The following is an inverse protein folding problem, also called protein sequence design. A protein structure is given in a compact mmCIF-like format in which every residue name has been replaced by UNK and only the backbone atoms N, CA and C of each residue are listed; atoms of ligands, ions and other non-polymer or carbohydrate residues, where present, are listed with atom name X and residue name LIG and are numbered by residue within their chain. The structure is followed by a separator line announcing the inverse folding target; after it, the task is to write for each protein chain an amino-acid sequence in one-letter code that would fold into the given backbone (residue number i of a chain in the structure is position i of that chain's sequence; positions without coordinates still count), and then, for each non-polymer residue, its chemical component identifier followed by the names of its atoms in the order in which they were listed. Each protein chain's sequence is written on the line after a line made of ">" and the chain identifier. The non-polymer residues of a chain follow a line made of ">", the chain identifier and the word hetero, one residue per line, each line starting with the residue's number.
data_IF_043903965399
#
_entry.id   IF_043903965399
#
_cell.length_a   1.000
_cell.length_b   1.000
_cell.length_c   1.000
_cell.angle_alpha   90.00
_cell.angle_beta   90.00
_cell.angle_gamma   90.00
#
_symmetry.space_group_name_H-M   'P 1'
#
loop_
_entity.id
_entity.type
_entity.pdbx_description
1 polymer ?
#
# COMPACT_ATOMS: atom_id res chain seq x y z
N UNK A 1 7.63 -4.27 10.27
CA UNK A 1 6.91 -2.78 11.11
C UNK A 1 5.85 -2.43 10.07
N UNK A 2 4.73 -1.35 10.74
CA UNK A 2 3.83 -0.61 9.97
C UNK A 2 3.11 0.93 10.13
N UNK A 3 3.48 1.81 9.24
CA UNK A 3 3.02 2.89 9.57
C UNK A 3 1.24 2.51 9.43
N UNK A 4 0.42 3.47 10.31
CA UNK A 4 -1.37 3.45 9.87
C UNK A 4 -1.67 4.55 10.48
N UNK A 5 -2.69 5.03 8.98
CA UNK A 5 -3.93 6.23 9.22
C UNK A 5 -5.60 6.09 9.29
N UNK A 6 -6.54 6.49 9.95
CA UNK A 6 -7.75 6.08 9.87
C UNK A 6 -8.51 7.14 8.84
N UNK A 7 -9.03 6.95 7.67
CA UNK A 7 -9.72 7.28 6.69
C UNK A 7 -11.08 8.08 6.99
N UNK A 8 -11.50 8.60 7.13
CA UNK A 8 -13.02 9.45 7.58
C UNK A 8 -14.16 8.87 6.89
N UNK A 9 -13.81 8.02 6.10
CA UNK A 9 -14.69 6.65 5.70
C UNK A 9 -14.45 5.36 5.42
N UNK A 10 -15.11 4.51 6.14
CA UNK A 10 -14.62 2.86 5.40
C UNK A 10 -14.92 2.22 3.90
N UNK A 11 -13.82 1.79 3.42
CA UNK A 11 -13.91 0.94 2.37
C UNK A 11 -14.88 -0.43 2.43
N UNK A 12 -15.60 -0.33 1.36
CA UNK A 12 -16.23 -1.80 1.20
C UNK A 12 -14.99 -2.65 0.67
N UNK A 13 -15.25 -3.72 1.51
CA UNK A 13 -14.38 -4.74 1.14
C UNK A 13 -15.20 -6.13 0.55
N UNK A 14 -16.49 -5.89 0.28
CA UNK A 14 -16.91 -7.04 -0.38
C UNK A 14 -16.52 -7.70 -1.72
N UNK A 15 -16.20 -8.80 -1.64
CA UNK A 15 -15.09 -9.75 -2.39
C UNK A 15 -13.86 -9.79 -2.64
N UNK A 16 -13.10 -9.39 -1.77
CA UNK A 16 -11.84 -9.24 -1.19
C UNK A 16 -11.07 -10.50 -1.10
N UNK A 17 -10.55 -10.76 -2.33
CA UNK A 17 -9.40 -12.17 -2.13
C UNK A 17 -8.52 -12.23 -1.02
N UNK A 18 -7.86 -11.22 -0.63
CA UNK A 18 -6.96 -11.39 0.01
C UNK A 18 -5.37 -10.48 -0.29
N UNK A 19 -4.45 -10.76 -0.14
CA UNK A 19 -3.06 -10.33 -0.55
C UNK A 19 -2.06 -11.07 0.67
N UNK A 20 -1.11 -11.31 -0.08
CA UNK A 20 0.36 -11.54 0.51
C UNK A 20 1.08 -10.31 0.72
N UNK A 21 1.50 -9.84 1.89
CA UNK A 21 2.25 -8.68 1.98
C UNK A 21 3.47 -8.66 1.45
N UNK A 22 4.27 -7.39 0.59
CA UNK A 22 5.24 -7.41 -0.10
C UNK A 22 5.98 -6.01 0.52
N UNK A 23 6.90 -6.26 0.53
CA UNK A 23 7.66 -5.14 0.81
C UNK A 23 7.91 -4.34 -0.52
N UNK A 24 7.24 -2.41 -0.41
CA UNK A 24 6.60 -1.65 -1.06
C UNK A 24 5.16 -1.70 -0.93
N UNK A 25 4.37 -2.21 -0.53
CA UNK A 25 3.00 -2.32 -0.31
C UNK A 25 2.13 -1.11 0.07
N UNK A 26 1.41 -0.50 -0.93
CA UNK A 26 0.49 0.47 0.10
C UNK A 26 -0.88 -0.58 0.35
N UNK A 27 -1.05 -0.40 1.62
CA UNK A 27 -2.22 -1.80 1.98
C UNK A 27 -3.81 -0.92 2.58
N UNK A 28 -4.60 -1.63 2.97
CA UNK A 28 -5.54 -0.85 3.82
C UNK A 28 -6.23 -2.30 4.29
N UNK A 29 -6.07 -2.20 5.97
CA UNK A 29 -6.40 -3.24 6.59
C UNK A 29 -7.85 -3.25 7.13
N UNK A 30 -8.77 -4.31 6.27
CA UNK A 30 -10.25 -4.46 6.69
C UNK A 30 -10.71 -3.76 7.78
N UNK A 31 -10.65 -4.70 9.03
CA UNK A 31 -11.29 -4.46 10.46
C UNK A 31 -11.35 -3.01 10.67
N UNK A 32 -10.25 -2.56 10.63
CA UNK A 32 -10.06 -1.41 10.97
C UNK A 32 -10.07 0.02 9.74
N UNK A 33 -10.06 -0.42 8.30
CA UNK A 33 -9.68 0.58 7.03
C UNK A 33 -9.00 1.56 7.44
N UNK A 34 -7.59 1.18 7.81
CA UNK A 34 -6.72 1.98 7.90
C UNK A 34 -5.89 1.85 6.96
N UNK A 35 -4.75 3.09 6.72
CA UNK A 35 -3.84 2.72 5.45
C UNK A 35 -2.69 3.15 5.79
N UNK A 36 -2.03 2.16 5.23
CA UNK A 36 -0.62 1.85 5.61
C UNK A 36 0.48 0.94 4.70
N UNK A 37 2.11 1.33 4.88
CA UNK A 37 2.79 0.77 3.55
C UNK A 37 3.83 -0.61 4.76
N UNK A 38 4.12 -1.36 3.95
CA UNK A 38 4.67 -2.83 4.27
C UNK A 38 6.35 -2.34 3.88
N UNK A 39 7.17 -1.70 4.79
CA UNK A 39 8.72 -1.95 5.00
C UNK A 39 9.65 -2.65 5.29
N UNK A 40 8.86 -3.98 5.40
CA UNK A 40 9.22 -4.89 6.05
C UNK A 40 8.34 -6.13 6.21
N UNK A 41 7.98 -7.05 5.59
CA UNK A 41 7.03 -8.22 5.84
C UNK A 41 7.41 -9.65 6.88
N UNK A 42 8.58 -9.92 6.47
CA UNK A 42 9.30 -11.43 7.43
C UNK A 42 8.77 -12.20 6.66
N UNK A 43 7.88 -13.07 7.74
CA UNK A 43 7.10 -14.65 6.96
C UNK A 43 5.54 -13.97 7.45
N UNK A 44 5.44 -12.87 7.15
CA UNK A 44 3.64 -12.70 7.08
C UNK A 44 2.97 -13.46 5.58
N UNK A 45 2.04 -13.96 5.95
CA UNK A 45 1.42 -15.09 4.78
C UNK A 45 0.39 -14.20 4.09
N UNK A 46 -0.40 -15.04 3.17
CA UNK A 46 -1.92 -14.93 2.47
C UNK A 46 -3.00 -14.01 3.81
N UNK A 47 -3.28 -13.16 3.81
CA UNK A 47 -4.50 -12.57 4.68
C UNK A 47 -6.06 -11.68 4.01
N UNK A 48 -6.76 -12.20 4.20
CA UNK A 48 -8.51 -11.74 3.55
C UNK A 48 -8.75 -10.29 4.34
N UNK A 49 -7.84 -10.13 5.31
CA UNK A 49 -7.91 -8.72 5.67
C UNK A 49 -6.75 -7.83 5.48
N UNK A 50 -6.30 -7.94 4.37
CA UNK A 50 -5.71 -7.05 3.71
C UNK A 50 -6.03 -6.58 2.29
N UNK A 51 -5.72 -5.45 1.83
CA UNK A 51 -6.32 -4.75 0.51
C UNK A 51 -5.08 -4.31 0.10
N UNK A 52 -4.28 -5.30 -1.38
CA UNK A 52 -3.63 -4.01 -1.84
C UNK A 52 -4.02 -2.57 -2.68
N UNK A 53 -3.73 -1.70 -2.28
CA UNK A 53 -4.01 -0.27 -2.81
C UNK A 53 -3.23 0.31 -3.90
N UNK A 54 -1.54 -0.06 -4.18
CA UNK A 54 -0.75 0.03 -5.00
C UNK A 54 0.30 -0.10 -4.01
N UNK A 55 1.89 -0.09 -5.00
CA UNK A 55 3.52 0.09 -4.66
C UNK A 55 4.05 0.91 -4.91
N UNK A 56 4.95 1.12 -3.72
CA UNK A 56 6.01 2.22 -3.82
C UNK A 56 7.78 1.46 -3.71
N UNK A 57 8.63 1.70 -4.72
CA UNK A 57 9.71 1.65 -4.77
C UNK A 57 10.65 2.14 -3.35
N UNK A 58 10.18 3.80 -2.85
CA UNK A 58 10.78 4.14 -2.37
C UNK A 58 11.10 4.08 -1.22
N UNK A 59 11.38 2.91 -0.38
CA UNK A 59 11.54 2.86 0.49
C UNK A 59 11.91 3.72 2.10
N UNK A 60 13.07 3.92 1.49
CA UNK A 60 14.13 4.99 2.21
C UNK A 60 12.68 6.33 3.11
N UNK A 61 12.64 6.93 1.82
CA UNK A 61 11.73 8.02 2.28
C UNK A 61 10.58 7.50 3.26
N UNK A 62 9.25 6.26 2.90
CA UNK A 62 8.94 5.76 3.73
C UNK A 62 9.07 5.35 5.27
N UNK A 63 10.57 5.02 5.32
CA UNK A 63 11.30 4.99 6.44
C UNK A 63 11.31 5.94 7.23
N UNK A 64 11.62 7.08 6.87
CA UNK A 64 12.31 8.23 7.30
C UNK A 64 11.23 8.88 8.24
N UNK A 65 9.76 8.44 7.61
CA UNK A 65 8.76 9.21 8.72
C UNK A 65 8.54 8.48 9.82
N UNK A 66 9.29 8.04 10.16
CA UNK A 66 9.27 6.69 11.72
C UNK A 66 9.25 8.13 12.80
N UNK A 67 8.00 7.70 13.44
CA UNK A 67 7.78 8.93 15.01
C UNK A 67 7.27 9.69 14.51
N UNK A 68 7.19 10.44 13.56
CA UNK A 68 6.15 11.43 12.96
C UNK A 68 5.19 11.61 12.63
N UNK A 69 4.51 12.87 12.79
CA UNK A 69 3.10 12.76 11.98
C UNK A 69 2.52 13.41 10.65
N UNK A 70 2.51 12.03 10.10
CA UNK A 70 1.94 12.20 8.46
C UNK A 70 0.44 12.90 8.34
N UNK A 71 0.36 13.13 7.05
CA UNK A 71 -0.44 13.80 6.41
C UNK A 71 -1.21 13.08 4.93
N UNK A 72 -2.00 12.07 4.97
CA UNK A 72 -2.00 11.66 3.55
C UNK A 72 -2.73 12.46 2.45
N UNK A 73 -2.85 13.16 1.54
CA UNK A 73 -3.60 14.15 0.73
C UNK A 73 -3.37 13.27 -0.95
N UNK A 74 -4.39 13.83 -1.53
CA UNK A 74 -4.90 13.47 -3.12
C UNK A 74 -3.34 14.23 -3.70
N UNK A 75 -2.69 13.59 -4.74
CA UNK A 75 -1.76 14.09 -5.19
C UNK A 75 -1.92 14.48 -6.52
N UNK A 76 -1.97 15.27 -7.20
CA UNK A 76 -2.45 15.47 -8.51
C UNK A 76 -0.73 14.90 -9.71
N UNK A 77 -2.08 14.11 -10.17
CA UNK A 77 -0.46 13.47 -11.21
C UNK A 77 0.13 14.31 -12.21
N UNK A 78 1.54 14.47 -12.28
CA UNK A 78 1.70 15.65 -13.31
C UNK A 78 1.99 14.78 -14.42
N UNK A 79 2.15 13.57 -14.49
CA UNK A 79 2.15 12.78 -15.91
C UNK A 79 3.40 12.53 -16.90
N UNK A 80 4.12 11.53 -16.08
CA UNK A 80 5.00 11.41 -17.03
C UNK A 80 4.52 9.50 -16.70
N UNK A 81 4.68 9.24 -18.58
CA UNK A 81 4.21 7.87 -18.92
C UNK A 81 4.96 7.00 -18.73
N UNK A 82 5.36 6.43 -17.60
CA UNK A 82 6.52 5.02 -17.58
C UNK A 82 6.56 4.37 -18.41
N UNK A 83 7.30 4.42 -19.99
CA UNK A 83 6.70 3.62 -20.90
C UNK A 83 6.54 1.75 -20.56
N UNK A 84 5.70 1.39 -20.44
CA UNK A 84 5.01 0.08 -20.25
C UNK A 84 5.95 -0.99 -21.39
N UNK A 85 7.11 -1.45 -20.99
CA UNK A 85 7.77 -2.32 -22.10
C UNK A 85 6.55 -3.64 -21.91
N UNK A 86 5.88 -3.46 -22.98
CA UNK A 86 4.96 -5.12 -23.10
C UNK A 86 5.98 -5.64 -24.02
N UNK A 87 6.45 -6.70 -23.79
CA UNK A 87 7.44 -7.58 -23.89
C UNK A 87 6.57 -8.94 -24.28
N UNK A 88 5.70 -8.88 -25.13
CA UNK A 88 5.09 -10.43 -26.08
C UNK A 88 5.92 -11.02 -26.27
N UNK A 89 6.12 -12.29 -25.62
CA UNK A 89 6.68 -13.12 -25.52
C UNK A 89 5.42 -13.98 -26.83
N UNK A 90 6.17 -14.55 -27.94
CA UNK A 90 5.39 -15.36 -29.04
C UNK A 90 5.04 -16.74 -28.25
#
# INVERSE_FOLDING_TARGET
>A
MEKINYPPRRFGATGNAGMAPEVGDLFSCVPWSNLGFFYETGLLGQSRDLIRLGTTDDLEAVMELEGTAVTIDIAEWAGETAALATSFYR
#
